data_IF_614645551630
#
_entry.id   IF_614645551630
#
_cell.length_a   1.000
_cell.length_b   1.000
_cell.length_c   1.000
_cell.angle_alpha   90.00
_cell.angle_beta   90.00
_cell.angle_gamma   90.00
#
_symmetry.space_group_name_H-M   'P 1'
#
loop_
_entity.id
_entity.type
_entity.pdbx_description
1 polymer ?
#
# COMPACT_ATOMS: atom_id res chain seq x y z
N UNK A 1 -38.87 10.92 -1.42
CA UNK A 1 -37.62 9.97 -1.23
C UNK A 1 -37.30 10.51 0.51
N UNK A 2 -37.44 9.38 1.40
CA UNK A 2 -37.33 9.66 2.91
C UNK A 2 -35.98 10.05 2.79
N UNK A 3 -35.33 10.41 3.79
CA UNK A 3 -34.21 10.98 4.34
C UNK A 3 -33.22 9.29 4.51
N UNK A 4 -33.93 8.21 4.83
CA UNK A 4 -33.25 7.79 4.92
C UNK A 4 -32.66 6.93 3.59
N UNK A 5 -33.17 7.24 2.70
CA UNK A 5 -33.27 6.73 1.13
C UNK A 5 -32.23 7.40 0.17
N UNK A 6 -32.43 9.09 1.12
CA UNK A 6 -31.27 10.29 0.63
C UNK A 6 -29.72 9.54 0.88
N UNK A 7 -29.60 9.37 2.10
CA UNK A 7 -28.49 8.74 3.07
C UNK A 7 -27.97 7.57 2.21
N UNK A 8 -28.48 6.34 1.68
CA UNK A 8 -28.25 5.63 0.57
C UNK A 8 -27.54 5.58 -0.58
N UNK A 9 -28.12 6.58 -1.23
CA UNK A 9 -28.02 7.50 -2.32
C UNK A 9 -26.47 8.31 -2.58
N UNK A 10 -26.21 9.01 -1.47
CA UNK A 10 -25.35 9.42 -1.46
C UNK A 10 -24.08 8.45 -1.13
N UNK A 11 -23.94 6.96 -0.27
CA UNK A 11 -23.13 6.40 -0.34
C UNK A 11 -22.68 5.95 -1.24
N UNK A 12 -23.69 5.58 -2.31
CA UNK A 12 -23.71 5.27 -3.87
C UNK A 12 -23.09 5.32 -4.89
N UNK A 13 -23.31 6.94 -4.66
CA UNK A 13 -22.79 8.18 -5.33
C UNK A 13 -21.20 8.40 -4.95
N UNK A 14 -20.89 8.47 -3.55
CA UNK A 14 -19.66 8.52 -3.70
C UNK A 14 -18.92 7.41 -3.78
N UNK A 15 -19.38 6.07 -3.29
CA UNK A 15 -18.86 4.95 -4.20
C UNK A 15 -18.27 5.01 -5.91
N UNK A 16 -19.19 5.56 -6.37
CA UNK A 16 -18.97 5.15 -8.22
C UNK A 16 -18.16 6.74 -8.39
N UNK A 17 -18.81 7.50 -7.91
CA UNK A 17 -17.35 8.75 -7.86
C UNK A 17 -16.31 8.47 -7.29
N UNK A 18 -15.95 8.01 -6.13
CA UNK A 18 -14.69 7.86 -5.87
C UNK A 18 -13.96 6.67 -6.77
N UNK A 19 -14.23 5.90 -7.55
CA UNK A 19 -13.99 5.09 -8.85
C UNK A 19 -13.30 5.73 -9.75
N UNK A 20 -14.28 6.73 -9.92
CA UNK A 20 -13.60 7.47 -11.07
C UNK A 20 -12.47 8.51 -11.22
N UNK A 21 -12.56 9.13 -10.00
CA UNK A 21 -10.99 9.67 -9.09
C UNK A 21 -9.76 9.48 -9.76
N UNK A 22 -8.97 9.92 -10.68
CA UNK A 22 -7.64 9.25 -11.11
C UNK A 22 -6.49 10.32 -10.43
N UNK A 23 -6.41 11.25 -9.45
CA UNK A 23 -5.43 12.03 -8.76
C UNK A 23 -5.82 12.38 -7.20
N UNK A 24 -4.92 11.92 -6.03
CA UNK A 24 -5.10 12.82 -4.69
C UNK A 24 -5.81 14.05 -4.51
N UNK A 25 -5.71 14.75 -5.42
CA UNK A 25 -6.03 15.71 -5.51
C UNK A 25 -7.66 15.78 -5.53
N UNK A 26 -7.73 15.72 -6.50
CA UNK A 26 -9.69 15.15 -7.34
C UNK A 26 -10.13 14.38 -6.16
N UNK A 27 -9.19 13.22 -5.27
CA UNK A 27 -9.87 12.28 -4.12
C UNK A 27 -10.15 13.46 -3.03
N UNK A 28 -8.94 14.42 -2.32
CA UNK A 28 -9.22 15.43 -1.69
C UNK A 28 -10.41 16.25 -1.93
N UNK A 29 -10.25 16.69 -3.13
CA UNK A 29 -11.46 17.34 -3.32
C UNK A 29 -13.00 16.98 -3.16
N UNK A 30 -13.36 15.24 -3.66
CA UNK A 30 -14.28 14.98 -3.48
C UNK A 30 -14.56 14.67 -2.02
N UNK A 31 -13.73 14.75 -1.07
CA UNK A 31 -13.95 14.39 0.26
C UNK A 31 -14.35 15.47 1.32
N UNK A 32 -13.73 16.94 0.04
CA UNK A 32 -14.45 17.58 0.83
C UNK A 32 -15.88 17.96 0.63
N UNK A 33 -16.05 17.56 -0.51
CA UNK A 33 -17.39 18.42 -1.13
C UNK A 33 -18.67 17.37 -0.65
N UNK A 34 -17.80 15.66 -0.40
CA UNK A 34 -19.14 15.01 0.53
C UNK A 34 -19.25 14.66 1.98
N UNK A 35 -18.17 15.41 2.65
CA UNK A 35 -17.63 14.96 4.13
C UNK A 35 -17.90 16.32 4.89
N UNK A 36 -18.02 17.58 3.53
CA UNK A 36 -17.90 19.23 4.08
C UNK A 36 -18.86 19.53 5.05
N UNK A 37 -18.95 20.74 5.89
CA UNK A 37 -19.90 20.70 6.54
C UNK A 37 -21.27 20.95 6.22
N UNK A 38 -21.00 21.97 4.67
CA UNK A 38 -21.74 22.07 3.62
C UNK A 38 -21.93 21.30 2.89
N UNK A 39 -21.93 20.34 2.94
CA UNK A 39 -22.33 18.88 2.01
C UNK A 39 -23.70 18.31 2.38
N UNK A 40 -24.03 17.78 1.10
CA UNK A 40 -25.49 17.64 1.60
C UNK A 40 -25.36 16.56 2.42
N UNK A 41 -24.63 15.57 3.14
CA UNK A 41 -24.71 15.06 4.58
C UNK A 41 -24.57 15.93 5.42
N UNK A 42 -23.82 16.85 5.66
CA UNK A 42 -23.57 18.00 6.60
C UNK A 42 -24.85 18.62 6.64
N UNK A 43 -26.08 18.82 5.46
CA UNK A 43 -27.27 19.17 5.74
C UNK A 43 -28.58 18.52 5.76
N UNK A 44 -28.25 17.24 6.22
CA UNK A 44 -28.81 16.31 6.36
C UNK A 44 -28.91 15.72 7.97
N UNK A 45 -27.67 16.20 8.26
CA UNK A 45 -27.29 16.10 9.52
C UNK A 45 -27.67 17.34 10.34
N UNK A 46 -27.87 18.20 9.82
CA UNK A 46 -28.59 19.63 10.87
C UNK A 46 -30.08 19.10 11.19
N UNK A 47 -30.84 18.81 9.50
CA UNK A 47 -32.22 18.19 9.39
C UNK A 47 -32.22 17.15 10.69
N UNK A 48 -31.71 16.51 11.48
CA UNK A 48 -31.88 15.26 12.11
C UNK A 48 -32.35 16.22 13.47
N UNK A 49 -31.98 17.49 13.54
CA UNK A 49 -32.52 18.23 14.71
C UNK A 49 -34.37 18.26 14.95
N UNK A 50 -34.82 18.43 14.04
CA UNK A 50 -36.23 18.96 13.22
C UNK A 50 -37.15 17.51 13.43
N UNK A 51 -36.80 16.11 13.84
CA UNK A 51 -37.13 14.76 13.73
C UNK A 51 -37.91 14.78 15.06
N UNK A 52 -38.69 13.68 15.29
CA UNK A 52 -39.05 13.18 16.53
C UNK A 52 -38.37 12.06 17.05
N UNK A 53 -38.59 11.83 18.73
CA UNK A 53 -36.82 10.65 18.89
C UNK A 53 -36.66 9.61 18.20
N UNK A 54 -37.90 9.04 18.03
CA UNK A 54 -38.02 7.79 16.69
C UNK A 54 -37.62 7.69 15.74
N UNK A 55 -37.99 8.91 14.80
CA UNK A 55 -37.18 8.98 13.43
C UNK A 55 -36.13 9.69 13.83
N UNK A 56 -35.63 10.74 14.57
CA UNK A 56 -34.11 10.87 14.68
C UNK A 56 -33.12 9.84 15.16
N UNK A 57 -33.61 8.93 16.03
CA UNK A 57 -32.86 7.59 16.04
C UNK A 57 -32.41 6.86 14.75
N UNK A 58 -33.50 6.51 14.03
CA UNK A 58 -33.42 5.58 12.51
C UNK A 58 -32.58 6.20 11.53
N UNK A 59 -33.12 7.65 11.32
CA UNK A 59 -32.20 8.78 10.83
C UNK A 59 -30.52 8.84 11.27
N UNK A 60 -29.99 9.27 12.15
CA UNK A 60 -29.03 8.99 13.09
C UNK A 60 -28.25 7.32 12.61
N UNK A 61 -28.56 6.47 12.82
CA UNK A 61 -27.91 5.50 12.38
C UNK A 61 -27.80 5.51 11.29
N UNK A 62 -28.95 5.67 9.84
CA UNK A 62 -28.69 5.43 9.00
C UNK A 62 -27.53 7.04 8.35
N UNK A 63 -27.20 7.89 9.24
CA UNK A 63 -26.35 8.49 8.73
C UNK A 63 -25.19 8.45 9.16
N UNK A 64 -24.62 7.83 9.94
CA UNK A 64 -23.56 7.09 10.79
C UNK A 64 -23.17 6.03 9.32
N UNK A 65 -24.11 4.81 8.91
CA UNK A 65 -23.76 4.67 7.44
C UNK A 65 -23.36 4.76 6.52
N UNK A 66 -23.97 5.76 6.15
CA UNK A 66 -23.64 6.42 4.99
C UNK A 66 -22.49 7.22 5.56
N UNK A 67 -22.03 7.88 6.54
CA UNK A 67 -20.90 8.35 6.68
C UNK A 67 -19.62 7.08 6.13
N UNK A 68 -19.87 6.44 7.00
CA UNK A 68 -19.41 5.19 7.24
C UNK A 68 -18.36 4.44 5.86
N UNK A 69 -19.83 4.47 5.14
CA UNK A 69 -19.65 4.13 3.44
C UNK A 69 -18.87 5.03 2.75
N UNK A 70 -18.95 6.15 2.63
CA UNK A 70 -18.49 7.35 2.21
C UNK A 70 -16.60 7.63 2.33
N UNK A 71 -16.42 7.36 3.67
CA UNK A 71 -15.04 7.18 4.10
C UNK A 71 -14.08 6.20 3.72
N UNK A 72 -14.99 4.73 3.65
CA UNK A 72 -14.29 3.34 3.39
C UNK A 72 -14.09 4.10 1.93
N UNK A 73 -15.06 4.44 1.17
CA UNK A 73 -14.99 4.06 -0.46
C UNK A 73 -13.78 5.33 -0.72
N UNK A 74 -13.74 6.09 0.02
CA UNK A 74 -12.40 7.54 -0.17
C UNK A 74 -11.30 6.64 0.47
N UNK A 75 -11.01 5.89 1.16
CA UNK A 75 -10.19 5.53 1.69
C UNK A 75 -9.50 4.40 1.00
N UNK A 76 -10.31 3.28 0.67
CA UNK A 76 -10.28 2.94 -0.60
C UNK A 76 -9.61 3.02 -1.29
N UNK A 77 -10.15 4.42 -2.09
CA UNK A 77 -9.22 4.72 -3.48
C UNK A 77 -7.96 5.29 -3.40
N UNK A 78 -7.83 6.16 -1.94
CA UNK A 78 -6.81 6.47 -1.73
C UNK A 78 -5.37 5.35 -2.27
N UNK A 79 -6.03 4.42 -0.64
CA UNK A 79 -5.25 3.42 -0.91
C UNK A 79 -4.78 2.64 -2.39
N UNK A 80 -5.59 2.59 -3.26
CA UNK A 80 -4.97 2.24 -4.73
C UNK A 80 -4.34 3.00 -5.29
N UNK A 81 -4.90 4.26 -5.06
CA UNK A 81 -4.02 5.50 -6.19
C UNK A 81 -2.54 5.74 -5.24
N UNK A 82 -2.09 5.95 -3.93
CA UNK A 82 -1.04 5.55 -3.32
C UNK A 82 -0.10 4.36 -3.51
N UNK A 83 -0.43 3.04 -3.71
CA UNK A 83 0.23 2.37 -4.16
C UNK A 83 0.15 1.62 -5.60
N UNK A 84 -0.14 2.50 -6.53
CA UNK A 84 -0.24 3.05 -7.83
C UNK A 84 1.05 3.56 -8.03
N UNK A 85 1.09 4.93 -7.56
CA UNK A 85 2.07 5.99 -7.31
C UNK A 85 3.52 5.33 -6.77
N UNK A 86 3.41 4.54 -5.97
CA UNK A 86 4.67 3.85 -5.39
C UNK A 86 5.15 2.66 -6.43
N UNK A 87 4.37 2.46 -7.05
CA UNK A 87 4.84 1.31 -7.87
C UNK A 87 5.54 1.37 -9.16
N UNK A 88 4.57 2.87 -9.84
CA UNK A 88 5.47 3.55 -11.07
C UNK A 88 6.60 4.13 -10.39
N UNK A 89 6.61 4.93 -8.98
CA UNK A 89 7.87 5.07 -8.82
C UNK A 89 9.11 4.00 -8.38
N UNK A 90 8.86 2.60 -8.08
CA UNK A 90 9.57 1.62 -8.35
C UNK A 90 9.76 1.25 -9.90
N UNK A 91 8.58 0.91 -10.66
CA UNK A 91 9.32 0.55 -12.11
C UNK A 91 10.64 1.90 -12.25
N UNK A 92 9.98 3.19 -12.87
CA UNK A 92 11.02 4.24 -12.80
C UNK A 92 12.41 4.16 -12.67
N UNK A 93 12.56 3.67 -10.85
CA UNK A 93 13.80 3.76 -10.22
C UNK A 93 14.53 2.38 -10.73
N UNK A 94 13.81 1.54 -11.23
CA UNK A 94 14.27 0.25 -11.18
C UNK A 94 15.92 -0.11 -12.24
N UNK A 95 16.39 -0.36 -11.07
CA UNK A 95 17.65 -0.85 -11.39
C UNK A 95 18.08 -2.02 -11.73
N UNK A 96 18.96 -2.28 -12.89
CA UNK A 96 19.48 -3.69 -13.08
C UNK A 96 21.43 -4.13 -12.48
N UNK A 97 20.82 -4.41 -11.26
CA UNK A 97 21.63 -5.37 -10.22
C UNK A 97 22.87 -6.22 -10.90
N UNK A 98 22.82 -6.56 -12.50
CA UNK A 98 23.17 -7.58 -13.21
C UNK A 98 24.26 -6.90 -14.23
N UNK A 99 24.03 -5.86 -14.56
CA UNK A 99 25.40 -4.94 -14.97
C UNK A 99 26.74 -5.05 -14.04
N UNK A 100 27.70 -5.97 -14.92
CA UNK A 100 28.77 -6.07 -14.84
C UNK A 100 29.96 -5.17 -14.20
N UNK A 101 29.88 -4.32 -12.85
CA UNK A 101 30.51 -3.48 -12.22
C UNK A 101 31.76 -4.27 -12.83
N UNK A 102 32.67 -3.65 -13.16
CA UNK A 102 34.43 -4.65 -13.34
C UNK A 102 34.73 -5.21 -11.93
N UNK A 103 34.80 -6.80 -11.78
CA UNK A 103 34.80 -7.05 -10.67
C UNK A 103 36.37 -7.43 -10.60
N UNK A 104 37.32 -6.96 -9.20
CA UNK A 104 38.75 -7.42 -9.52
C UNK A 104 39.03 -9.18 -9.26
N UNK A 105 39.42 -9.65 -10.28
CA UNK A 105 40.24 -11.17 -10.55
C UNK A 105 40.42 -11.35 -9.11
N UNK A 106 40.02 -12.09 -8.10
CA UNK A 106 40.77 -13.11 -7.59
C UNK A 106 41.66 -13.62 -7.73
N UNK A 107 42.82 -13.26 -6.88
CA UNK A 107 43.93 -14.26 -6.77
C UNK A 107 43.47 -15.55 -7.02
N UNK A 108 44.76 -16.71 -7.24
CA UNK A 108 45.08 -18.10 -7.10
C UNK A 108 45.89 -18.52 -6.73
N UNK A 109 45.78 -19.39 -5.86
CA UNK A 109 46.96 -20.48 -5.18
C UNK A 109 47.99 -20.88 -6.74
N UNK A 110 49.42 -20.79 -6.87
CA UNK A 110 49.67 -21.05 -7.42
C UNK A 110 49.26 -22.85 -8.02
N UNK A 111 49.48 -23.64 -8.96
CA UNK A 111 49.24 -24.68 -9.41
C UNK A 111 50.05 -25.81 -8.37
N UNK A 112 51.04 -25.57 -8.30
CA UNK A 112 52.29 -26.18 -7.16
C UNK A 112 51.83 -26.40 -5.94
N UNK A 113 51.64 -24.72 -5.38
CA UNK A 113 51.01 -25.29 -4.36
C UNK A 113 49.56 -25.96 -3.63
N UNK A 114 48.70 -25.66 -4.99
CA UNK A 114 47.17 -26.39 -5.21
C UNK A 114 47.84 -28.17 -4.68
N UNK A 115 48.66 -28.68 -5.85
CA UNK A 115 48.92 -29.72 -5.54
C UNK A 115 49.23 -30.24 -4.67
N UNK A 116 50.62 -29.41 -3.52
CA UNK A 116 51.04 -29.79 -2.51
C UNK A 116 49.22 -29.93 -1.61
N UNK A 117 48.74 -28.94 -1.22
CA UNK A 117 47.97 -29.02 -0.16
C UNK A 117 46.74 -30.31 -0.43
N UNK A 118 46.49 -30.34 -1.70
CA UNK A 118 45.77 -31.81 -1.88
C UNK A 118 47.00 -33.16 -1.98
N UNK A 119 47.82 -33.20 -1.92
CA UNK A 119 48.49 -34.37 -1.57
C UNK A 119 48.58 -34.84 0.18
N UNK A 120 49.00 -33.02 0.97
CA UNK A 120 49.05 -32.93 2.50
C UNK A 120 47.64 -33.56 2.99
N UNK A 121 46.52 -32.94 2.10
CA UNK A 121 45.12 -33.61 2.77
C UNK A 121 45.03 -35.03 3.10
N UNK A 122 45.64 -36.24 1.72
CA UNK A 122 45.60 -37.24 1.85
C UNK A 122 46.32 -37.79 3.01
N UNK A 123 47.09 -37.48 2.49
CA UNK A 123 47.93 -38.05 3.68
C UNK A 123 47.76 -37.94 5.73
N UNK A 124 47.23 -36.40 5.74
CA UNK A 124 46.64 -36.17 7.34
C UNK A 124 45.49 -36.81 7.28
N UNK A 125 44.53 -37.14 6.60
CA UNK A 125 43.05 -37.92 6.39
C UNK A 125 43.33 -39.11 6.97
N UNK A 126 44.96 -40.10 5.99
CA UNK A 126 45.80 -41.16 6.71
C UNK A 126 46.07 -40.85 8.11
N UNK A 127 45.98 -40.00 8.83
CA UNK A 127 46.81 -39.88 10.22
C UNK A 127 47.98 -39.14 10.21
N UNK A 128 48.56 -39.05 8.88
CA UNK A 128 49.82 -38.65 8.85
C UNK A 128 49.90 -37.00 9.24
N UNK A 129 50.99 -36.42 9.76
CA UNK A 129 51.39 -34.82 10.10
C UNK A 129 52.01 -34.50 9.50
N UNK A 130 51.94 -33.22 8.82
CA UNK A 130 53.46 -32.33 8.02
C UNK A 130 54.39 -31.85 9.10
N UNK A 131 55.34 -32.09 8.53
CA UNK A 131 56.74 -31.36 9.19
C UNK A 131 57.53 -29.82 8.22
N UNK A 132 57.43 -29.13 8.45
CA UNK A 132 57.88 -28.05 7.44
C UNK A 132 59.53 -27.91 8.03
N UNK A 133 60.71 -27.76 7.04
CA UNK A 133 61.81 -26.94 7.48
C UNK A 133 62.95 -26.73 6.63
#
# INVERSE_FOLDING_TARGET
MSMIEQLAAIGDDAESRAAEVATLAELDSLGSELLGKRSRLGELKKGLRDLDEDERRAAGRALNDANARVQAALDARRADLEAQERRRRLDDERLDLTETIATRALGHLHLVTQTHDRLEDVFVGMGFTVAEG
#
